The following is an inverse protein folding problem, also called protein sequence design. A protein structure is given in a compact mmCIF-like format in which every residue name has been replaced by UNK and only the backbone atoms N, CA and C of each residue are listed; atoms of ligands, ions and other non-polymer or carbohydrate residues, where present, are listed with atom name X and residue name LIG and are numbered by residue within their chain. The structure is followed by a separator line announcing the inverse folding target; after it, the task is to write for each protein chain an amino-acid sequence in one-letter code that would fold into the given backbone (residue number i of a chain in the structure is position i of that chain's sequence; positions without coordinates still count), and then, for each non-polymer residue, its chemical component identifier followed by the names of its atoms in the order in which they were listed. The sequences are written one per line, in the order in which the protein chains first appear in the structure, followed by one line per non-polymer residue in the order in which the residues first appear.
data_IF_064733129403
#
_entry.id   IF_064733129403
#
_cell.length_a   1.000
_cell.length_b   1.000
_cell.length_c   1.000
_cell.angle_alpha   90.00
_cell.angle_beta   90.00
_cell.angle_gamma   90.00
#
_symmetry.space_group_name_H-M   'P 1'
#
loop_
_entity.id
_entity.type
_entity.pdbx_description
1 polymer ?
#
# COMPACT_ATOMS: atom_id res chain seq x y z
N UNK A 1 3.97 -10.91 -4.51
CA UNK A 1 3.58 -12.64 -4.39
C UNK A 1 4.37 -13.23 -2.51
N UNK A 2 3.55 -13.54 -2.21
CA UNK A 2 4.36 -14.31 -0.49
C UNK A 2 3.83 -15.96 -0.85
N UNK A 3 4.73 -16.56 -0.77
CA UNK A 3 4.62 -18.34 -0.61
C UNK A 3 3.34 -17.79 0.96
N UNK A 4 3.12 -19.85 1.18
CA UNK A 4 2.30 -20.36 2.35
C UNK A 4 3.13 -19.60 3.72
N UNK A 5 4.71 -20.33 3.70
CA UNK A 5 5.89 -19.92 4.91
C UNK A 5 6.27 -18.54 4.76
N UNK A 6 5.73 -17.81 3.93
CA UNK A 6 6.69 -16.49 4.15
C UNK A 6 8.06 -16.30 3.87
N UNK A 7 8.66 -17.36 3.44
CA UNK A 7 10.08 -16.75 3.75
C UNK A 7 10.77 -16.47 2.23
N UNK A 8 9.74 -16.37 0.79
CA UNK A 8 10.26 -15.55 -0.10
C UNK A 8 9.55 -14.51 -0.56
N UNK A 9 10.01 -13.31 -0.97
CA UNK A 9 8.45 -12.88 -1.44
C UNK A 9 8.98 -12.26 -3.09
N UNK A 10 8.51 -11.94 -3.77
CA UNK A 10 8.66 -11.63 -4.98
C UNK A 10 7.51 -10.24 -5.27
N UNK A 11 8.65 -9.41 -5.55
CA UNK A 11 7.64 -8.13 -6.39
C UNK A 11 7.62 -8.42 -7.83
N UNK A 12 6.25 -8.73 -8.66
CA UNK A 12 6.18 -8.33 -9.89
C UNK A 12 5.40 -6.85 -9.89
N UNK A 13 6.28 -5.88 -10.84
CA UNK A 13 5.45 -4.92 -11.37
C UNK A 13 4.66 -5.08 -13.10
N UNK A 14 3.60 -4.23 -13.34
CA UNK A 14 3.42 -4.19 -14.42
C UNK A 14 3.65 -3.28 -14.91
N UNK A 15 4.71 -2.51 -15.95
CA UNK A 15 5.25 -1.10 -16.67
C UNK A 15 5.15 -0.84 -17.91
N UNK A 16 4.27 0.24 -17.91
CA UNK A 16 3.63 0.08 -19.95
C UNK A 16 4.65 1.53 -19.93
N UNK A 17 5.27 1.73 -21.31
CA UNK A 17 5.75 2.88 -21.92
C UNK A 17 5.19 3.17 -23.07
N UNK A 18 5.09 3.91 -23.61
CA UNK A 18 5.01 5.13 -24.80
C UNK A 18 6.35 5.02 -25.49
N UNK A 19 6.63 3.73 -26.05
CA UNK A 19 7.90 3.70 -27.47
C UNK A 19 8.54 3.61 -26.41
N UNK A 20 9.45 3.09 -27.12
CA UNK A 20 10.92 1.98 -26.24
C UNK A 20 11.65 2.87 -25.18
N UNK A 21 11.64 2.55 -24.07
CA UNK A 21 12.43 3.33 -23.05
C UNK A 21 12.91 2.39 -22.32
N UNK A 22 14.47 2.44 -21.89
CA UNK A 22 15.44 1.42 -21.08
C UNK A 22 14.64 1.98 -19.68
N UNK A 23 14.34 1.50 -19.07
CA UNK A 23 13.60 1.17 -17.45
C UNK A 23 14.44 0.89 -16.32
N UNK A 24 14.92 1.33 -15.52
CA UNK A 24 15.34 1.06 -14.42
C UNK A 24 15.02 0.62 -13.09
N UNK A 25 14.80 -0.47 -12.50
CA UNK A 25 14.21 -0.37 -11.30
C UNK A 25 14.63 -0.95 -10.44
N UNK A 26 14.54 -0.58 -9.29
CA UNK A 26 15.15 -0.38 -7.88
C UNK A 26 14.37 -0.48 -6.83
N UNK A 27 14.79 -1.77 -6.00
CA UNK A 27 13.69 -2.23 -4.83
C UNK A 27 14.87 -1.11 -3.95
N UNK A 28 14.13 -0.89 -2.55
CA UNK A 28 15.05 -0.61 -1.10
C UNK A 28 14.28 -1.04 -0.19
N UNK A 29 14.92 -1.84 1.09
CA UNK A 29 14.20 -2.12 2.13
C UNK A 29 13.86 -0.75 2.91
N UNK A 30 13.05 -0.80 4.01
CA UNK A 30 12.63 0.16 5.10
C UNK A 30 14.07 1.09 5.56
N UNK A 31 14.94 0.54 5.46
CA UNK A 31 16.32 0.76 5.65
C UNK A 31 17.12 1.79 4.81
N UNK A 32 16.51 1.64 3.61
CA UNK A 32 16.74 2.38 2.38
C UNK A 32 17.95 1.15 1.30
N UNK A 33 18.77 0.10 2.02
CA UNK A 33 19.56 -0.99 1.57
C UNK A 33 18.98 -1.16 0.24
N UNK A 34 19.79 -1.21 -0.74
CA UNK A 34 19.10 -1.95 -1.54
C UNK A 34 19.23 -3.24 -1.84
N UNK A 35 17.95 -3.68 -2.34
CA UNK A 35 17.68 -5.35 -2.10
C UNK A 35 17.64 -6.14 -3.41
N UNK A 36 17.13 -5.03 -4.62
CA UNK A 36 17.38 -5.45 -5.87
C UNK A 36 17.47 -4.51 -6.80
N UNK A 37 17.92 -4.75 -8.07
CA UNK A 37 17.73 -3.77 -9.56
C UNK A 37 17.45 -4.65 -10.48
N UNK A 38 16.88 -4.36 -11.23
CA UNK A 38 16.44 -4.97 -13.07
C UNK A 38 16.52 -4.18 -13.56
N UNK A 39 17.05 -3.78 -15.10
CA UNK A 39 17.45 -2.87 -16.36
C UNK A 39 16.61 -4.03 -17.24
N UNK A 40 15.34 -3.00 -18.23
CA UNK A 40 15.23 -3.78 -19.32
C UNK A 40 14.40 -2.66 -20.06
N UNK A 41 14.79 -2.71 -21.59
CA UNK A 41 13.79 -1.99 -22.61
C UNK A 41 12.65 -2.27 -23.04
N UNK A 42 11.49 -1.63 -22.88
CA UNK A 42 9.99 -1.58 -22.89
C UNK A 42 10.12 -0.80 -23.93
N UNK A 43 8.96 -1.32 -24.53
CA UNK A 43 8.23 -0.68 -25.91
C UNK A 43 6.93 -1.24 -25.52
N UNK A 44 5.53 -0.47 -25.04
CA UNK A 44 4.71 -1.21 -24.56
C UNK A 44 4.55 -1.66 -23.33
N UNK A 45 4.03 -2.69 -23.25
CA UNK A 45 3.65 -3.62 -21.68
C UNK A 45 4.45 -4.53 -21.56
N UNK A 46 5.45 -4.34 -20.60
CA UNK A 46 6.06 -5.60 -19.71
C UNK A 46 6.07 -6.01 -18.17
N UNK A 47 6.06 -7.08 -17.58
CA UNK A 47 6.17 -7.36 -16.46
C UNK A 47 7.87 -7.30 -15.61
N UNK A 48 8.40 -6.87 -14.75
CA UNK A 48 9.37 -7.16 -14.18
C UNK A 48 9.55 -7.96 -13.13
N UNK A 49 10.51 -8.70 -12.39
CA UNK A 49 10.07 -9.79 -11.18
C UNK A 49 11.18 -9.28 -10.33
N UNK A 50 11.23 -8.48 -9.19
CA UNK A 50 12.71 -9.06 -8.39
C UNK A 50 11.86 -9.42 -6.87
N UNK A 51 13.13 -10.63 -7.04
CA UNK A 51 13.09 -11.40 -5.46
C UNK A 51 13.66 -10.67 -4.51
N UNK A 52 12.48 -10.90 -3.36
CA UNK A 52 12.72 -10.44 -2.02
C UNK A 52 13.19 -11.35 -1.20
N UNK A 53 14.78 -11.80 -0.46
CA UNK A 53 14.55 -12.71 0.52
C UNK A 53 14.09 -12.80 1.89
N UNK A 54 13.83 -13.16 2.76
CA UNK A 54 13.33 -13.20 4.09
C UNK A 54 12.33 -11.75 4.12
N UNK A 55 11.23 -11.55 3.85
CA UNK A 55 10.48 -10.02 3.29
C UNK A 55 10.28 -9.46 4.74
N UNK A 56 10.59 -8.44 4.94
CA UNK A 56 9.69 -7.59 6.43
C UNK A 56 8.07 -7.38 5.81
N UNK A 57 7.91 -8.21 6.38
CA UNK A 57 6.69 -8.15 5.90
C UNK A 57 5.47 -6.77 7.35
N UNK A 58 4.68 -6.19 6.26
CA UNK A 58 3.54 -5.05 6.46
C UNK A 58 2.32 -5.60 7.18
N UNK A 59 2.39 -5.12 8.17
CA UNK A 59 0.98 -5.47 8.75
C UNK A 59 0.30 -3.73 9.65
N UNK A 60 -0.78 -3.59 10.57
CA UNK A 60 -1.20 -2.84 11.13
C UNK A 60 -0.16 -2.17 12.30
N UNK A 61 0.47 -3.45 13.05
CA UNK A 61 0.88 -2.66 14.10
C UNK A 61 2.37 -2.61 13.78
N UNK A 62 3.07 -2.89 12.61
CA UNK A 62 4.47 -2.98 12.15
C UNK A 62 4.51 -2.52 10.47
N UNK A 63 3.89 -1.20 10.16
CA UNK A 63 3.57 -0.77 9.00
C UNK A 63 5.04 -1.03 7.63
N UNK A 64 6.04 -1.96 7.91
CA UNK A 64 7.57 -1.88 7.27
C UNK A 64 6.94 -1.90 5.26
N UNK A 65 7.42 -0.78 5.10
CA UNK A 65 7.43 0.11 3.57
C UNK A 65 8.80 -0.15 2.89
N UNK A 66 8.70 -0.97 1.95
CA UNK A 66 9.92 -1.05 1.03
C UNK A 66 9.49 0.23 -0.08
N UNK A 67 10.61 0.61 -0.44
CA UNK A 67 10.99 1.52 -2.05
C UNK A 67 11.10 1.34 -3.03
N UNK A 68 10.16 0.93 -4.26
CA UNK A 68 10.35 0.68 -5.87
C UNK A 68 10.46 2.32 -6.30
N UNK A 69 11.79 2.18 -6.81
CA UNK A 69 12.07 3.40 -7.65
C UNK A 69 12.11 2.79 -8.78
N UNK A 70 11.40 3.82 -10.18
CA UNK A 70 11.38 3.68 -11.60
C UNK A 70 12.08 4.62 -12.22
N UNK A 71 13.26 4.51 -13.23
CA UNK A 71 13.83 5.48 -13.76
C UNK A 71 13.97 5.34 -14.98
N UNK A 72 13.22 6.21 -15.65
CA UNK A 72 13.27 6.08 -17.37
C UNK A 72 13.59 7.91 -17.68
N UNK A 73 14.93 7.45 -18.46
CA UNK A 73 15.43 8.52 -18.65
C UNK A 73 15.54 9.59 -17.73
N UNK A 74 14.83 11.01 -17.53
CA UNK A 74 14.83 11.84 -16.87
C UNK A 74 13.48 11.53 -15.65
N UNK A 75 12.69 10.61 -16.06
CA UNK A 75 11.36 10.35 -15.45
C UNK A 75 11.77 9.51 -14.61
N UNK A 76 11.30 9.86 -12.97
CA UNK A 76 11.34 9.45 -11.68
C UNK A 76 10.05 8.87 -11.04
N UNK A 77 9.86 7.48 -11.15
CA UNK A 77 8.35 7.15 -10.26
C UNK A 77 8.75 6.32 -9.39
N UNK A 78 7.94 6.60 -8.47
CA UNK A 78 8.71 5.96 -6.57
C UNK A 78 7.40 5.10 -6.01
N UNK A 79 7.55 4.19 -5.27
CA UNK A 79 6.50 3.79 -5.31
C UNK A 79 6.49 2.98 -3.59
N UNK A 80 5.70 2.98 -2.61
CA UNK A 80 5.47 2.13 -1.31
C UNK A 80 5.27 1.18 -1.71
N UNK A 81 6.10 -0.09 -1.01
CA UNK A 81 5.84 -2.05 -1.20
C UNK A 81 5.65 -2.05 0.16
N UNK A 82 4.67 -2.44 0.35
CA UNK A 82 3.88 -3.44 1.47
C UNK A 82 3.86 -5.09 1.40
N UNK A 83 4.84 -5.55 1.64
CA UNK A 83 4.63 -7.24 1.43
C UNK A 83 3.57 -7.69 2.29
N UNK A 84 2.13 -8.14 2.43
CA UNK A 84 1.72 -8.84 3.06
C UNK A 84 0.76 -9.94 2.53
N UNK A 85 0.41 -11.06 3.20
CA UNK A 85 -0.73 -12.33 2.69
C UNK A 85 -2.03 -11.63 3.48
N UNK A 86 -3.14 -12.07 2.96
CA UNK A 86 -4.66 -12.04 3.08
C UNK A 86 -5.49 -13.09 2.76
N UNK A 87 -5.68 -13.86 3.72
CA UNK A 87 -6.54 -15.24 3.68
C UNK A 87 -7.38 -15.22 4.47
N UNK A 88 -8.51 -16.02 4.16
CA UNK A 88 -9.37 -16.77 4.94
C UNK A 88 -9.28 -17.98 4.57
N UNK A 89 -9.00 -18.87 6.05
CA UNK A 89 -9.22 -20.24 5.96
C UNK A 89 -10.10 -20.46 7.32
N UNK A 90 -10.33 -21.68 7.26
CA UNK A 90 -12.23 -21.96 7.50
C UNK A 90 -12.85 -20.73 8.11
N UNK A 91 -13.38 -20.01 7.44
CA UNK A 91 -13.86 -18.47 8.24
C UNK A 91 -12.73 -17.76 8.70
N UNK A 92 -11.91 -18.09 9.06
CA UNK A 92 -11.43 -17.01 9.80
C UNK A 92 -10.01 -16.07 9.07
N UNK A 93 -10.52 -14.96 9.30
CA UNK A 93 -9.57 -13.96 8.28
C UNK A 93 -8.11 -13.85 8.97
N UNK A 94 -7.06 -13.73 8.10
CA UNK A 94 -6.02 -13.89 8.65
C UNK A 94 -4.86 -13.14 7.73
N UNK A 95 -4.04 -12.16 8.53
CA UNK A 95 -2.85 -11.66 7.75
C UNK A 95 -1.83 -12.14 8.17
N UNK A 96 -0.77 -12.55 6.96
CA UNK A 96 0.68 -13.40 7.25
C UNK A 96 0.53 -14.26 8.10
N UNK A 97 -0.68 -15.37 8.25
CA UNK A 97 -0.84 -16.61 8.77
C UNK A 97 -1.66 -16.33 10.11
N UNK A 98 -2.09 -14.71 10.54
CA UNK A 98 -2.15 -14.61 11.94
C UNK A 98 -3.46 -14.20 11.91
N UNK A 99 -4.69 -14.88 12.75
CA UNK A 99 -5.99 -14.56 12.92
C UNK A 99 -5.81 -12.70 13.19
N UNK A 100 -6.79 -12.20 12.59
CA UNK A 100 -7.00 -10.75 12.67
C UNK A 100 -8.37 -10.20 13.33
N UNK A 101 -8.25 -9.26 14.84
CA UNK A 101 -9.76 -8.94 14.76
C UNK A 101 -9.80 -7.21 14.42
N UNK A 102 -10.70 -6.70 13.71
CA UNK A 102 -10.42 -5.52 12.78
C UNK A 102 -11.46 -4.77 14.13
N UNK A 103 -10.78 -4.03 14.02
CA UNK A 103 -11.28 -2.88 15.27
C UNK A 103 -11.55 -1.50 14.78
N UNK A 104 -12.25 -1.56 14.30
CA UNK A 104 -12.42 -0.64 13.08
C UNK A 104 -13.27 0.74 13.52
N UNK A 105 -13.35 1.73 12.72
CA UNK A 105 -14.26 2.82 12.44
C UNK A 105 -14.64 2.95 11.19
N UNK A 106 -15.78 3.90 11.18
CA UNK A 106 -16.47 4.42 9.81
C UNK A 106 -15.48 5.88 9.87
N UNK A 107 -15.47 6.11 8.48
CA UNK A 107 -14.47 7.60 8.87
C UNK A 107 -15.34 8.42 7.66
N UNK A 108 -15.68 9.66 7.39
CA UNK A 108 -15.86 10.25 6.34
C UNK A 108 -15.20 11.25 6.47
N UNK A 109 -14.64 12.18 5.31
CA UNK A 109 -14.33 13.17 4.77
C UNK A 109 -15.07 14.10 5.83
N UNK A 110 -14.95 14.78 6.88
CA UNK A 110 -15.42 16.03 7.68
C UNK A 110 -14.34 16.85 8.33
N UNK A 111 -14.27 18.22 7.96
CA UNK A 111 -13.56 19.06 8.26
C UNK A 111 -14.77 20.04 8.96
N UNK A 112 -14.44 20.53 10.25
CA UNK A 112 -15.37 22.02 10.70
C UNK A 112 -16.01 23.18 9.76
N UNK A 113 -14.27 23.41 9.69
CA UNK A 113 -14.76 25.05 8.77
C UNK A 113 -14.57 24.68 7.00
N UNK A 114 -13.59 23.48 6.73
CA UNK A 114 -14.02 23.16 5.33
C UNK A 114 -14.38 22.01 4.65
N UNK A 115 -15.57 21.59 5.37
CA UNK A 115 -16.62 20.45 5.03
C UNK A 115 -15.31 19.16 3.99
N UNK A 116 -16.02 18.71 3.11
CA UNK A 116 -15.40 17.32 2.66
C UNK A 116 -13.67 18.02 2.65
N UNK A 117 -13.03 19.32 2.06
CA UNK A 117 -11.46 19.90 1.47
C UNK A 117 -10.74 19.32 3.11
N UNK A 118 -10.24 18.02 3.19
CA UNK A 118 -8.98 17.28 4.38
C UNK A 118 -8.00 18.27 4.48
N UNK A 119 -7.36 18.95 5.28
CA UNK A 119 -5.57 19.25 5.11
C UNK A 119 -5.31 17.96 5.72
N UNK A 120 -3.79 17.87 4.58
CA UNK A 120 -2.97 16.80 4.89
C UNK A 120 -3.12 16.34 6.92
N UNK A 121 -2.59 17.61 7.38
CA UNK A 121 -2.27 17.56 8.86
C UNK A 121 -3.05 17.49 10.05
N UNK A 122 -4.88 17.38 9.31
CA UNK A 122 -5.50 16.91 10.04
C UNK A 122 -6.20 15.33 9.54
N UNK A 123 -5.92 14.84 8.26
CA UNK A 123 -5.86 13.29 8.79
C UNK A 123 -4.79 12.42 9.00
N UNK A 124 -3.70 13.79 9.53
CA UNK A 124 -2.24 12.93 10.31
C UNK A 124 -2.96 12.79 11.99
N UNK A 125 -3.74 14.09 11.85
CA UNK A 125 -4.18 14.08 13.34
C UNK A 125 -5.36 13.18 14.08
N UNK A 126 -6.15 12.66 12.68
CA UNK A 126 -6.59 11.80 12.66
C UNK A 126 -6.69 9.79 12.96
N UNK A 127 -5.43 9.77 12.01
CA UNK A 127 -4.90 8.59 12.04
C UNK A 127 -4.01 8.39 13.65
N UNK A 128 -3.37 9.72 13.85
CA UNK A 128 -3.03 9.77 15.55
C UNK A 128 -3.39 9.28 16.32
N UNK A 129 -4.69 10.04 16.78
CA UNK A 129 -5.76 9.99 17.08
C UNK A 129 -6.51 8.19 17.84
N UNK A 130 -6.35 7.73 16.45
CA UNK A 130 -6.90 6.16 15.86
C UNK A 130 -5.90 5.81 16.78
N UNK A 131 -4.99 5.41 16.69
CA UNK A 131 -3.76 5.01 16.76
C UNK A 131 -3.53 4.93 18.66
N UNK A 132 -3.86 6.02 18.81
CA UNK A 132 -3.74 5.97 20.49
C UNK A 132 -5.02 4.66 21.11
N UNK A 133 -6.16 5.74 20.55
CA UNK A 133 -7.48 4.46 21.01
C UNK A 133 -7.41 2.96 19.92
N UNK A 134 -6.20 2.66 19.95
CA UNK A 134 -6.07 0.93 19.72
C UNK A 134 -7.38 0.50 18.33
N UNK A 135 -7.61 1.30 17.25
CA UNK A 135 -7.99 0.98 16.33
C UNK A 135 -7.37 0.96 15.36
N UNK A 136 -7.39 0.02 14.91
CA UNK A 136 -6.60 -1.28 13.24
C UNK A 136 -7.11 -0.71 12.16
N UNK A 137 -8.57 -0.73 11.96
CA UNK A 137 -9.41 -0.19 10.45
C UNK A 137 -9.79 0.68 10.42
N UNK A 138 -10.22 0.92 9.44
CA UNK A 138 -11.08 2.35 8.85
C UNK A 138 -11.42 1.78 8.02
N UNK A 139 -13.05 1.93 7.42
CA UNK A 139 -13.93 2.01 6.16
C UNK A 139 -14.24 3.74 5.64
N UNK A 140 -14.10 3.96 4.37
CA UNK A 140 -14.14 4.78 4.03
C UNK A 140 -15.77 4.94 3.49
N UNK A 141 -16.38 5.60 4.33
CA UNK A 141 -17.69 5.40 4.44
C UNK A 141 -18.09 6.78 3.33
N UNK A 142 -19.22 7.07 2.57
CA UNK A 142 -18.95 5.71 1.74
C UNK A 142 -18.55 6.08 -0.04
N UNK A 143 -17.25 6.72 -0.07
CA UNK A 143 -16.84 7.17 -1.01
C UNK A 143 -15.18 7.32 -0.90
N UNK A 144 -14.59 6.77 -2.04
CA UNK A 144 -12.73 6.80 -2.23
C UNK A 144 -12.45 8.22 -1.35
N UNK A 145 -11.81 8.23 -0.57
CA UNK A 145 -10.91 9.34 0.18
C UNK A 145 -10.02 9.41 -0.99
N UNK A 146 -9.33 11.42 -0.46
CA UNK A 146 -7.88 11.78 -1.31
C UNK A 146 -6.89 10.25 -1.27
N UNK A 147 -6.28 10.09 -2.39
CA UNK A 147 -5.35 9.26 -2.24
C UNK A 147 -4.08 9.44 -1.06
N UNK A 148 -3.71 10.42 -0.99
CA UNK A 148 -2.96 10.67 0.06
C UNK A 148 -3.26 9.88 1.33
N UNK A 149 -4.49 9.88 1.62
CA UNK A 149 -5.02 9.10 2.97
C UNK A 149 -4.70 7.79 3.16
N UNK A 150 -4.76 7.23 2.07
CA UNK A 150 -4.30 5.78 1.66
C UNK A 150 -3.01 5.44 1.88
N UNK A 151 -1.97 6.26 1.59
CA UNK A 151 -0.59 6.17 1.33
C UNK A 151 -0.43 6.75 3.00
N UNK A 152 -1.05 7.29 3.81
CA UNK A 152 -0.64 8.12 5.29
C UNK A 152 -1.29 6.59 5.85
N UNK A 153 -2.63 5.81 5.43
CA UNK A 153 -2.71 4.60 6.12
C UNK A 153 -1.88 3.31 6.24
N UNK A 154 -1.39 3.23 4.98
CA UNK A 154 0.20 2.37 4.79
C UNK A 154 1.31 2.78 5.89
N UNK A 155 1.82 4.20 5.77
CA UNK A 155 2.60 4.75 6.46
C UNK A 155 2.07 4.32 8.17
N UNK A 156 1.13 5.02 8.61
CA UNK A 156 1.07 4.40 9.91
C UNK A 156 0.46 3.80 10.50
N UNK A 157 0.20 2.48 9.72
CA UNK A 157 -0.33 1.09 9.73
C UNK A 157 -1.97 0.40 10.15
N UNK A 158 -2.77 1.26 9.45
CA UNK A 158 -3.98 0.96 9.27
C UNK A 158 -4.58 0.05 8.21
N UNK A 159 -5.52 -0.73 8.48
CA UNK A 159 -6.24 -1.50 7.56
C UNK A 159 -7.01 -0.83 7.06
N UNK A 160 -7.49 -0.81 5.57
CA UNK A 160 -8.40 -0.07 4.96
C UNK A 160 -9.53 -0.92 4.17
N UNK A 161 -10.57 -1.01 4.44
CA UNK A 161 -12.14 -1.24 3.59
C UNK A 161 -12.20 -0.02 2.84
N UNK A 162 -11.86 -0.46 1.49
CA UNK A 162 -12.07 0.97 0.46
C UNK A 162 -13.41 0.67 -0.07
N UNK A 163 -14.18 1.24 0.27
CA UNK A 163 -15.52 1.69 -0.45
C UNK A 163 -15.79 2.61 -1.56
N UNK A 164 -16.03 1.80 -2.36
CA UNK A 164 -16.41 2.51 -3.85
C UNK A 164 -17.92 3.61 -3.86
N UNK A 165 -18.03 4.60 -4.15
CA UNK A 165 -19.45 5.45 -4.51
C UNK A 165 -20.26 4.49 -5.25
N UNK A 166 -21.20 4.28 -4.28
CA UNK A 166 -22.31 3.57 -5.04
C UNK A 166 -22.95 4.20 -5.87
N UNK A 167 -22.85 4.12 -7.14
CA UNK A 167 -23.99 4.51 -8.03
C UNK A 167 -24.08 3.34 -9.14
N UNK A 168 -25.20 2.65 -8.74
CA UNK A 168 -26.09 2.00 -9.00
C UNK A 168 -27.21 2.92 -9.26
N UNK A 169 -27.37 3.93 -10.39
CA UNK A 169 -28.96 4.54 -11.87
C UNK A 169 -27.31 5.46 -12.24
N UNK A 170 -26.86 5.11 -13.56
CA UNK A 170 -27.34 5.06 -14.62
C UNK A 170 -26.83 3.91 -15.67
#
# INVERSE_FOLDING_TARGET
MLPSDLSEGKLRSEIETTGSLTVQAELRDPAGKLIGRHEAQIDGKEAIELDVPQPQLWNAEQPRLYELILTAGQEVLRFRVGFKKVEITDGIFRINGRAVKLKGVNRHDSHPELGQTIPVNHMIADLKLMKRHNINTIRTSHYPNDPKFLDLCDEFGVYVIDERIWSAMV
#
